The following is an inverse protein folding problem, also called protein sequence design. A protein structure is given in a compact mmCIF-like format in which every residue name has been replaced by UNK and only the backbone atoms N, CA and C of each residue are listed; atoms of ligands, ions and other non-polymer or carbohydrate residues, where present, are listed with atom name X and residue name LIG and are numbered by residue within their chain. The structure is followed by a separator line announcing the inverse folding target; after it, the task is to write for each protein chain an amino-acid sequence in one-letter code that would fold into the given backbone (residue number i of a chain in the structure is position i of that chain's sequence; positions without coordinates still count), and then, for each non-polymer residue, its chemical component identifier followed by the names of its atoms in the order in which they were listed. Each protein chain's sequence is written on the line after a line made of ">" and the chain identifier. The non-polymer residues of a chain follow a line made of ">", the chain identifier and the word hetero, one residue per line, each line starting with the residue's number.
data_IF_376801387422
#
_entry.id   IF_376801387422
#
_cell.length_a   1.000
_cell.length_b   1.000
_cell.length_c   1.000
_cell.angle_alpha   90.00
_cell.angle_beta   90.00
_cell.angle_gamma   90.00
#
_symmetry.space_group_name_H-M   'P 1'
#
loop_
_entity.id
_entity.type
_entity.pdbx_description
1 polymer ?
#
# COMPACT_ATOMS: atom_id res chain seq x y z
N UNK A 1 -23.70 3.62 -3.05
CA UNK A 1 -24.02 4.81 -3.69
C UNK A 1 -22.26 5.33 -3.69
N UNK A 2 -22.45 6.23 -5.05
CA UNK A 2 -21.09 6.76 -5.05
C UNK A 2 -21.62 7.95 -5.27
N UNK A 3 -21.00 9.03 -4.28
CA UNK A 3 -20.80 10.69 -4.23
C UNK A 3 -19.50 11.22 -4.58
N UNK A 4 -19.57 12.61 -5.36
CA UNK A 4 -18.56 13.04 -5.63
C UNK A 4 -18.37 14.40 -5.20
N UNK A 5 -17.63 15.02 -4.30
CA UNK A 5 -17.35 16.63 -3.91
C UNK A 5 -16.82 17.52 -4.99
N UNK A 6 -17.67 18.52 -4.71
CA UNK A 6 -17.65 19.47 -5.53
C UNK A 6 -16.41 20.37 -6.10
N UNK A 7 -15.80 20.41 -7.50
CA UNK A 7 -14.73 20.94 -7.52
C UNK A 7 -13.51 19.71 -8.19
N UNK A 8 -14.40 18.55 -8.95
CA UNK A 8 -13.46 17.77 -9.55
C UNK A 8 -13.49 17.79 -11.35
N UNK A 9 -12.81 18.27 -12.32
CA UNK A 9 -13.22 18.65 -13.48
C UNK A 9 -13.72 16.96 -14.23
N UNK A 10 -12.82 16.24 -14.03
CA UNK A 10 -13.02 15.26 -14.79
C UNK A 10 -14.09 14.32 -13.95
N UNK A 11 -14.97 14.87 -13.07
CA UNK A 11 -16.07 13.63 -12.65
C UNK A 11 -16.85 12.56 -12.78
N UNK A 12 -17.09 12.45 -14.00
CA UNK A 12 -17.90 11.74 -14.80
C UNK A 12 -16.90 10.20 -14.73
N UNK A 13 -15.81 10.75 -15.56
CA UNK A 13 -14.96 9.40 -15.58
C UNK A 13 -14.25 9.11 -14.71
N UNK A 14 -14.19 9.87 -13.42
CA UNK A 14 -13.55 9.38 -12.21
C UNK A 14 -14.37 8.72 -11.74
N UNK A 15 -16.02 8.86 -11.19
CA UNK A 15 -16.95 8.72 -11.11
C UNK A 15 -17.01 6.82 -11.72
N UNK A 16 -17.19 6.41 -13.28
CA UNK A 16 -16.91 5.40 -14.35
C UNK A 16 -16.24 4.78 -13.71
N UNK A 17 -15.09 5.33 -13.54
CA UNK A 17 -13.58 4.17 -13.48
C UNK A 17 -13.74 3.49 -11.93
N UNK A 18 -14.17 4.21 -10.59
CA UNK A 18 -14.45 3.88 -9.77
C UNK A 18 -15.81 2.84 -9.63
N UNK A 19 -16.65 3.18 -10.29
CA UNK A 19 -17.82 2.21 -10.29
C UNK A 19 -17.71 0.98 -10.94
N UNK A 20 -16.72 0.92 -12.21
CA UNK A 20 -16.53 -0.22 -12.83
C UNK A 20 -15.34 -0.94 -11.94
N UNK A 21 -14.53 -0.47 -11.66
CA UNK A 21 -13.65 -1.21 -11.17
C UNK A 21 -13.83 -2.02 -9.10
N UNK A 22 -14.99 -0.89 -8.92
CA UNK A 22 -15.47 -1.21 -7.65
C UNK A 22 -16.20 -2.67 -7.90
N UNK A 23 -16.90 -2.69 -8.99
CA UNK A 23 -17.69 -3.59 -9.52
C UNK A 23 -16.93 -4.78 -9.51
N UNK A 24 -16.06 -5.09 -10.43
CA UNK A 24 -14.76 -6.03 -10.77
C UNK A 24 -14.51 -6.46 -9.38
N UNK A 25 -14.11 -6.22 -8.74
CA UNK A 25 -13.80 -6.26 -7.36
C UNK A 25 -14.87 -6.62 -6.16
N UNK A 26 -16.08 -6.68 -6.48
CA UNK A 26 -17.27 -7.06 -5.82
C UNK A 26 -17.64 -6.07 -4.56
N UNK A 27 -16.56 -4.78 -4.57
CA UNK A 27 -16.56 -4.17 -3.07
C UNK A 27 -18.50 -3.33 -3.28
N UNK A 28 -18.70 -3.28 -3.98
CA UNK A 28 -19.99 -2.17 -4.34
C UNK A 28 -21.00 -3.17 -3.83
N UNK A 29 -21.01 -4.21 -3.52
CA UNK A 29 -22.07 -5.42 -2.80
C UNK A 29 -22.13 -5.46 -1.10
N UNK A 30 -20.70 -5.03 -0.86
CA UNK A 30 -20.20 -4.71 0.69
C UNK A 30 -20.70 -3.55 1.45
N UNK A 31 -20.11 -2.65 0.40
CA UNK A 31 -20.29 -0.62 0.70
C UNK A 31 -22.01 -0.36 0.73
N UNK A 32 -22.01 0.34 1.58
CA UNK A 32 -23.32 1.81 1.47
C UNK A 32 -23.15 2.56 0.48
N UNK A 33 -21.91 3.39 0.83
CA UNK A 33 -21.53 4.76 0.40
C UNK A 33 -20.03 4.88 -0.24
N UNK A 34 -19.65 4.84 -1.54
CA UNK A 34 -18.31 5.75 -1.58
C UNK A 34 -18.70 7.01 -1.84
N UNK A 35 -18.24 7.93 -0.96
CA UNK A 35 -17.45 9.28 -1.11
C UNK A 35 -16.18 9.98 -1.40
N UNK A 36 -15.99 10.40 -3.16
CA UNK A 36 -14.83 10.62 -3.54
C UNK A 36 -14.60 11.71 -3.18
N UNK A 37 -13.73 12.35 -2.72
CA UNK A 37 -12.59 13.38 -2.17
C UNK A 37 -11.50 13.84 -2.81
N UNK A 38 -11.10 15.26 -2.62
CA UNK A 38 -9.89 15.00 -3.01
C UNK A 38 -8.69 14.73 -2.10
N UNK A 39 -7.76 14.44 -2.17
CA UNK A 39 -6.43 13.96 -1.38
C UNK A 39 -6.16 15.30 -0.44
N UNK A 40 -5.70 15.25 0.98
CA UNK A 40 -5.11 16.08 1.49
C UNK A 40 -4.02 16.66 0.69
N UNK A 41 -3.36 18.26 1.18
CA UNK A 41 -2.08 18.32 0.99
C UNK A 41 -0.36 17.75 1.41
N UNK A 42 -1.35 16.33 1.76
CA UNK A 42 -0.18 15.78 2.50
C UNK A 42 -0.33 13.94 1.40
N UNK A 43 1.03 13.92 1.08
CA UNK A 43 0.71 12.56 0.41
C UNK A 43 -0.08 11.35 1.05
N UNK A 44 -1.28 11.21 1.02
CA UNK A 44 -2.16 9.81 1.27
C UNK A 44 -1.81 8.82 0.18
N UNK A 45 -1.23 7.59 0.75
CA UNK A 45 -0.78 6.64 -0.25
C UNK A 45 -1.72 5.18 0.15
N UNK A 46 -3.04 5.52 0.93
CA UNK A 46 -3.68 4.02 1.36
C UNK A 46 -5.45 4.65 1.59
N UNK A 47 -6.03 4.15 1.21
CA UNK A 47 -7.72 4.63 1.72
C UNK A 47 -7.90 3.38 2.89
N UNK A 48 -8.37 4.09 3.40
CA UNK A 48 -9.04 2.97 4.68
C UNK A 48 -10.45 3.38 4.64
N UNK A 49 -11.52 2.03 4.98
CA UNK A 49 -12.75 2.01 5.09
C UNK A 49 -13.26 3.02 6.76
N UNK A 50 -14.02 3.96 6.63
CA UNK A 50 -14.72 4.30 7.88
C UNK A 50 -14.96 2.78 8.55
N UNK A 51 -15.10 3.42 10.23
CA UNK A 51 -15.08 2.97 11.36
C UNK A 51 -16.27 1.65 11.14
N UNK A 52 -17.54 1.71 10.43
CA UNK A 52 -18.69 1.39 10.04
C UNK A 52 -18.56 -0.15 8.89
N UNK A 53 -17.26 -0.22 8.31
CA UNK A 53 -16.84 -1.01 7.74
C UNK A 53 -18.18 -0.95 6.44
N UNK A 54 -18.82 0.12 6.17
CA UNK A 54 -19.68 0.05 5.00
C UNK A 54 -19.93 1.55 3.98
N UNK A 55 -19.06 2.22 4.40
CA UNK A 55 -18.81 3.35 3.84
C UNK A 55 -17.02 3.70 3.61
N UNK A 56 -16.94 4.49 2.60
CA UNK A 56 -15.76 4.29 1.96
C UNK A 56 -15.14 6.21 1.59
N UNK A 57 -14.81 6.82 2.12
CA UNK A 57 -14.12 8.23 1.67
C UNK A 57 -12.80 7.76 1.17
N UNK A 58 -13.16 7.70 -0.36
CA UNK A 58 -12.27 7.78 -1.26
C UNK A 58 -11.51 8.78 -1.68
N UNK A 59 -10.22 8.85 -1.18
CA UNK A 59 -8.99 10.20 -1.56
C UNK A 59 -8.56 9.92 -3.00
N UNK A 60 -8.77 10.37 -3.96
CA UNK A 60 -7.89 10.63 -5.65
C UNK A 60 -7.52 11.74 -5.87
N UNK A 61 -6.76 12.33 -7.09
CA UNK A 61 -6.42 12.98 -7.36
C UNK A 61 -7.04 13.06 -8.77
N UNK A 62 -7.50 14.47 -8.47
CA UNK A 62 -8.25 14.69 -10.31
C UNK A 62 -7.50 15.24 -11.51
N UNK A 63 -7.16 13.84 -11.66
CA UNK A 63 -5.95 13.51 -12.63
C UNK A 63 -6.71 12.53 -13.57
N UNK A 64 -6.50 12.04 -15.06
CA UNK A 64 -7.03 11.39 -15.64
C UNK A 64 -5.67 10.48 -16.26
N UNK A 65 -4.69 10.96 -16.07
CA UNK A 65 -2.73 9.86 -16.63
C UNK A 65 -3.09 8.51 -15.54
N UNK A 66 -2.70 7.61 -16.08
CA UNK A 66 -3.00 6.63 -15.18
C UNK A 66 -4.10 6.32 -14.03
N UNK A 67 -5.69 6.99 -14.19
CA UNK A 67 -6.82 7.34 -13.42
C UNK A 67 -6.65 5.67 -13.04
N UNK A 68 -6.55 4.48 -14.35
CA UNK A 68 -7.47 3.32 -13.89
C UNK A 68 -6.27 2.83 -13.09
N UNK A 69 -4.96 2.86 -12.73
CA UNK A 69 -4.27 2.31 -12.06
C UNK A 69 -4.05 2.99 -10.70
N UNK A 70 -4.47 4.02 -10.84
CA UNK A 70 -4.51 4.31 -9.18
C UNK A 70 -6.11 4.14 -8.79
N UNK A 71 -7.25 4.35 -9.37
CA UNK A 71 -8.35 3.82 -8.74
C UNK A 71 -8.23 1.77 -8.30
N UNK A 72 -7.57 0.91 -9.42
CA UNK A 72 -7.45 -0.26 -8.75
C UNK A 72 -6.50 -0.42 -7.57
N UNK A 73 -5.42 0.54 -7.44
CA UNK A 73 -5.02 0.42 -6.30
C UNK A 73 -5.43 0.44 -5.22
N UNK A 74 -5.85 2.15 -4.84
CA UNK A 74 -6.65 2.36 -3.71
C UNK A 74 -7.91 1.55 -3.67
N UNK A 75 -8.47 0.93 -4.18
CA UNK A 75 -9.89 0.09 -4.14
C UNK A 75 -9.31 -1.32 -3.57
N UNK A 76 -8.13 -1.47 -3.84
CA UNK A 76 -8.00 -2.61 -3.63
C UNK A 76 -7.28 -2.93 -2.18
N UNK A 77 -6.84 -1.73 -1.41
CA UNK A 77 -6.56 -1.57 0.03
C UNK A 77 -7.93 -2.07 0.16
N UNK A 78 -9.00 -1.56 -0.07
CA UNK A 78 -10.36 -1.56 0.89
C UNK A 78 -10.78 -2.78 0.13
N UNK A 79 -10.68 -3.30 -0.45
CA UNK A 79 -10.98 -5.20 -0.88
C UNK A 79 -9.76 -5.93 -0.09
N UNK A 80 -8.94 -5.35 0.32
CA UNK A 80 -7.99 -6.43 1.02
C UNK A 80 -8.66 -6.38 2.77
N UNK A 81 -9.10 -5.10 3.15
CA UNK A 81 -9.86 -4.89 4.53
C UNK A 81 -11.30 -5.35 4.58
N UNK A 82 -11.96 -5.57 3.50
CA UNK A 82 -13.20 -6.46 3.23
C UNK A 82 -12.71 -7.79 3.09
N UNK A 83 -11.91 -8.52 2.54
CA UNK A 83 -11.59 -10.04 3.01
C UNK A 83 -11.26 -10.74 4.19
N UNK A 84 -12.06 -11.37 4.74
CA UNK A 84 -12.14 -12.39 6.27
C UNK A 84 -10.67 -12.83 5.82
N UNK A 85 -9.93 -13.21 4.84
CA UNK A 85 -8.82 -14.15 4.97
C UNK A 85 -7.50 -12.78 5.21
N UNK A 86 -7.81 -11.93 4.35
CA UNK A 86 -6.62 -11.03 5.04
C UNK A 86 -6.53 -10.00 6.40
N UNK A 87 -7.40 -10.22 7.07
CA UNK A 87 -7.73 -10.46 8.31
C UNK A 87 -7.04 -9.01 9.17
N UNK A 88 -7.82 -7.57 8.37
CA UNK A 88 -7.27 -6.41 8.91
C UNK A 88 -7.62 -5.87 10.14
N UNK A 89 -6.64 -5.39 10.50
CA UNK A 89 -7.07 -4.45 12.39
C UNK A 89 -6.33 -3.91 12.61
N UNK A 90 -7.41 -2.66 12.71
CA UNK A 90 -6.12 -1.36 13.10
C UNK A 90 -5.53 -0.93 14.57
N UNK A 91 -5.64 -2.41 15.01
CA UNK A 91 -5.16 -1.90 15.71
C UNK A 91 -3.60 -2.40 15.47
N UNK A 92 -3.08 -3.35 14.68
CA UNK A 92 -2.09 -3.73 14.16
C UNK A 92 -1.30 -2.65 13.24
N UNK A 93 -2.03 -1.55 12.67
CA UNK A 93 -1.33 0.01 12.24
C UNK A 93 -0.10 0.27 13.20
N UNK A 94 1.13 0.47 12.77
CA UNK A 94 2.25 1.20 13.14
C UNK A 94 1.39 2.49 13.57
N UNK A 95 2.29 3.32 14.55
CA UNK A 95 1.98 4.15 15.15
C UNK A 95 2.51 5.47 13.59
N UNK A 96 1.51 6.66 13.58
CA UNK A 96 1.80 7.42 12.28
C UNK A 96 3.28 8.00 13.12
N UNK A 97 3.76 8.67 12.12
CA UNK A 97 5.22 9.24 12.35
C UNK A 97 6.73 8.66 12.34
N UNK A 98 6.20 7.14 12.78
CA UNK A 98 7.19 6.40 12.91
C UNK A 98 7.78 5.77 11.41
N UNK A 99 9.42 5.21 11.77
CA UNK A 99 9.50 4.45 10.36
C UNK A 99 8.82 3.16 10.00
N UNK A 100 8.34 3.05 10.85
CA UNK A 100 7.55 1.38 10.85
C UNK A 100 6.60 1.85 10.37
N UNK A 101 5.42 3.04 10.03
CA UNK A 101 4.67 3.18 9.50
C UNK A 101 4.95 3.58 7.87
N UNK A 102 5.75 4.00 7.56
CA UNK A 102 6.36 4.11 6.28
C UNK A 102 6.74 2.99 5.54
N UNK A 103 7.53 1.79 6.54
CA UNK A 103 7.65 0.43 5.80
C UNK A 103 6.44 -0.35 5.61
N UNK A 104 5.03 -0.04 6.44
CA UNK A 104 4.22 -0.82 6.48
C UNK A 104 3.37 -0.27 5.31
N UNK A 105 3.29 1.22 4.80
CA UNK A 105 2.87 1.78 3.54
C UNK A 105 3.28 0.83 2.43
N UNK A 106 5.00 1.31 2.30
CA UNK A 106 5.86 0.38 1.07
C UNK A 106 5.15 -0.58 1.02
N UNK A 107 5.17 -1.73 1.87
CA UNK A 107 4.91 -3.21 2.27
C UNK A 107 3.63 -3.60 1.54
N UNK A 108 2.40 -2.87 1.81
CA UNK A 108 1.28 -3.18 1.40
C UNK A 108 1.15 -2.61 -0.32
N UNK A 109 1.60 -0.99 -0.49
CA UNK A 109 1.78 -0.80 -1.76
C UNK A 109 2.61 -2.10 -3.05
N UNK A 110 3.74 -2.48 -2.46
CA UNK A 110 4.35 -3.64 -2.86
C UNK A 110 3.22 -4.76 -3.64
N UNK A 111 3.11 -5.12 -2.09
CA UNK A 111 1.74 -6.06 -2.26
C UNK A 111 0.55 -6.12 -3.58
N UNK A 112 -0.12 -4.67 -3.19
CA UNK A 112 -0.92 -4.30 -4.42
C UNK A 112 -0.44 -4.24 -5.62
N UNK A 113 0.73 -3.51 -6.16
CA UNK A 113 1.13 -3.27 -7.23
C UNK A 113 1.60 -4.99 -8.10
N UNK A 114 1.90 -5.83 -7.08
CA UNK A 114 2.70 -6.78 -7.76
C UNK A 114 1.05 -7.99 -7.55
N UNK A 115 0.37 -7.93 -7.46
CA UNK A 115 -1.12 -8.45 -7.42
C UNK A 115 -1.53 -7.87 -8.64
N UNK A 116 -2.02 -6.47 -9.05
CA UNK A 116 -2.12 -5.74 -10.17
C UNK A 116 -1.53 -6.65 -11.33
N UNK A 117 0.30 -6.14 -11.16
CA UNK A 117 0.93 -6.75 -12.69
C UNK A 117 0.78 -8.38 -12.70
N UNK A 118 0.69 -8.85 -11.83
CA UNK A 118 0.36 -10.04 -12.04
C UNK A 118 -0.58 -11.06 -12.66
N UNK A 119 -1.89 -9.85 -12.39
CA UNK A 119 -3.31 -10.70 -13.05
C UNK A 119 -3.72 -9.22 -14.31
N UNK A 120 -2.52 -9.26 -14.42
CA UNK A 120 -2.57 -8.09 -16.17
C UNK A 120 -2.83 -6.70 -16.03
N UNK A 121 -3.00 -6.13 -14.65
CA UNK A 121 -3.95 -4.99 -14.57
C UNK A 121 -3.26 -3.74 -14.50
N UNK A 122 -3.52 -2.61 -14.56
CA UNK A 122 -2.57 -0.99 -14.44
C UNK A 122 -2.57 -1.44 -12.80
N UNK A 123 -0.75 -1.26 -12.92
CA UNK A 123 -0.86 -0.78 -11.46
C UNK A 123 -0.52 0.65 -11.15
N UNK A 124 -0.65 1.15 -9.84
CA UNK A 124 -0.68 2.54 -9.26
C UNK A 124 1.18 3.06 -9.65
N UNK A 125 2.16 2.31 -9.58
CA UNK A 125 3.89 2.40 -9.33
C UNK A 125 4.31 1.77 -10.58
N UNK A 126 5.16 1.78 -11.35
CA UNK A 126 5.67 0.23 -11.94
C UNK A 126 6.52 -0.78 -10.69
N UNK A 127 6.79 -1.67 -10.98
CA UNK A 127 7.89 -2.47 -10.78
C UNK A 127 9.50 -1.86 -9.94
N UNK A 128 10.17 -1.20 -11.01
CA UNK A 128 11.06 -0.03 -10.96
C UNK A 128 11.00 1.03 -10.12
N UNK A 129 9.72 1.49 -10.27
CA UNK A 129 9.68 2.41 -9.08
C UNK A 129 9.46 1.86 -7.48
N UNK A 130 8.78 0.86 -7.52
CA UNK A 130 8.81 0.16 -6.26
C UNK A 130 10.22 -0.67 -5.68
N UNK A 131 11.18 -0.53 -6.48
CA UNK A 131 12.63 -1.41 -6.35
C UNK A 131 12.90 -0.24 -5.62
N UNK A 132 13.21 1.28 -6.60
CA UNK A 132 13.68 2.16 -5.79
C UNK A 132 13.23 2.78 -4.55
N UNK A 133 12.25 2.76 -4.33
CA UNK A 133 11.51 3.28 -3.29
C UNK A 133 11.99 2.35 -1.81
N UNK A 134 12.41 0.94 -1.97
CA UNK A 134 12.77 0.23 -1.17
C UNK A 134 14.02 1.18 -0.32
N UNK A 135 14.89 1.33 -1.26
CA UNK A 135 16.11 2.21 -0.51
C UNK A 135 15.48 3.26 0.59
N UNK A 136 14.59 4.26 0.44
CA UNK A 136 13.63 5.25 1.67
C UNK A 136 13.16 4.31 2.11
N UNK A 137 12.74 3.24 2.64
CA UNK A 137 12.54 2.78 3.29
C UNK A 137 13.10 1.81 4.46
N UNK A 138 14.19 1.39 3.79
CA UNK A 138 15.37 0.29 4.47
C UNK A 138 17.22 0.99 3.83
N UNK A 139 17.04 2.26 4.57
CA UNK A 139 18.18 2.68 3.99
C UNK A 139 19.24 2.43 4.62
N UNK A 140 19.41 1.61 5.80
CA UNK A 140 20.34 0.94 6.64
C UNK A 140 21.01 -0.36 5.84
N UNK A 141 20.31 -1.03 4.94
CA UNK A 141 20.54 -1.93 3.99
C UNK A 141 20.99 -1.62 3.08
N UNK A 142 22.11 -2.75 2.46
CA UNK A 142 23.34 -2.33 0.93
C UNK A 142 21.80 -3.08 -0.23
N UNK A 143 22.37 -2.00 -1.00
CA UNK A 143 21.43 -2.14 -2.38
C UNK A 143 21.14 -3.64 -2.88
N UNK A 144 22.81 -3.96 -2.09
CA UNK A 144 22.79 -5.76 -2.89
C UNK A 144 20.95 -6.39 -2.03
N UNK A 145 21.19 -6.61 -0.84
CA UNK A 145 20.39 -6.80 0.12
C UNK A 145 18.93 -6.57 0.04
N UNK A 146 18.54 -5.01 -0.13
CA UNK A 146 17.58 -4.55 -0.46
C UNK A 146 17.03 -5.18 -1.82
N UNK A 147 17.68 -5.25 -2.54
CA UNK A 147 16.99 -5.33 -4.26
C UNK A 147 16.74 -7.09 -4.42
N UNK A 148 17.31 -8.15 -3.72
CA UNK A 148 17.10 -9.08 -3.13
C UNK A 148 15.85 -9.22 -2.50
N UNK A 149 15.53 -8.70 -1.63
CA UNK A 149 14.26 -8.30 -0.38
C UNK A 149 12.98 -7.83 -1.34
N UNK A 150 13.20 -6.18 -2.20
CA UNK A 150 12.51 -6.16 -3.28
C UNK A 150 11.89 -7.72 -4.12
N UNK A 151 12.72 -8.68 -4.55
CA UNK A 151 12.61 -9.50 -5.91
C UNK A 151 11.74 -10.60 -5.47
N UNK A 152 12.11 -11.00 -3.65
CA UNK A 152 11.25 -11.75 -3.14
C UNK A 152 9.99 -10.97 -2.70
N UNK A 153 9.95 -9.92 -1.96
CA UNK A 153 8.67 -9.47 -1.74
C UNK A 153 7.59 -9.04 -3.19
N UNK A 154 8.01 -8.50 -4.18
CA UNK A 154 7.11 -8.65 -5.16
C UNK A 154 6.80 -9.81 -5.99
N UNK A 155 7.76 -11.02 -5.76
CA UNK A 155 7.40 -12.37 -6.20
C UNK A 155 6.50 -13.21 -5.33
N UNK A 156 6.15 -12.50 -4.13
CA UNK A 156 5.28 -13.66 -3.30
C UNK A 156 3.76 -13.31 -3.60
N UNK A 157 3.35 -14.62 -3.01
CA UNK A 157 1.89 -14.81 -2.49
C UNK A 157 0.87 -14.07 -2.11
N UNK A 158 -0.36 -14.50 -1.57
CA UNK A 158 -0.99 -13.98 -0.23
C UNK A 158 -0.39 -14.05 0.67
N UNK A 159 -0.82 -12.71 1.24
CA UNK A 159 -0.32 -11.51 2.83
C UNK A 159 -1.54 -11.51 3.52
N UNK A 160 -1.46 -11.79 4.63
CA UNK A 160 -2.77 -11.05 5.68
C UNK A 160 -1.53 -9.89 5.93
N UNK A 161 -2.76 -9.69 7.13
CA UNK A 161 -2.29 -7.55 7.32
C UNK A 161 -1.38 -8.06 8.79
N UNK A 162 -1.56 -9.19 9.61
CA UNK A 162 -0.70 -9.39 10.37
C UNK A 162 0.62 -9.61 9.86
N UNK A 163 1.13 -10.45 8.89
CA UNK A 163 2.72 -10.46 7.74
C UNK A 163 2.63 -9.16 8.01
N UNK A 164 2.29 -8.36 7.26
CA UNK A 164 2.75 -6.76 6.47
C UNK A 164 2.90 -5.82 7.31
N UNK A 165 2.19 -5.82 8.73
CA UNK A 165 2.39 -5.03 10.02
C UNK A 165 3.52 -5.93 10.76
N UNK A 166 3.86 -7.09 10.81
CA UNK A 166 5.28 -7.60 11.49
C UNK A 166 6.16 -6.93 11.12
N UNK A 167 6.59 -7.56 9.39
CA UNK A 167 7.02 -7.11 8.62
C UNK A 167 7.50 -4.99 8.75
N UNK A 168 6.80 -4.60 9.08
CA UNK A 168 6.78 -3.29 8.70
C UNK A 168 8.06 -2.95 10.29
N UNK A 169 7.69 -3.60 10.95
CA UNK A 169 8.59 -3.94 12.35
C UNK A 169 9.97 -3.58 12.11
N UNK A 170 10.00 -5.57 11.02
CA UNK A 170 11.10 -6.04 11.00
C UNK A 170 10.81 -7.04 9.92
N UNK A 171 11.77 -6.53 8.91
CA UNK A 171 11.25 -7.17 7.26
C UNK A 171 11.70 -8.17 7.73
N UNK A 172 12.63 -8.96 8.16
CA UNK A 172 13.16 -10.51 8.36
C UNK A 172 12.38 -11.04 9.12
N UNK A 173 10.68 -10.62 10.27
CA UNK A 173 10.27 -11.21 10.94
C UNK A 173 9.69 -12.31 10.74
N UNK A 174 8.72 -12.46 9.25
CA UNK A 174 7.56 -13.10 8.75
C UNK A 174 8.28 -14.33 7.99
N UNK A 175 9.86 -14.35 7.19
CA UNK A 175 9.88 -15.44 6.15
C UNK A 175 11.46 -15.69 6.72
N UNK A 176 11.66 -17.07 6.45
CA UNK A 176 12.78 -17.22 6.94
C UNK A 176 13.66 -17.47 5.91
N UNK A 177 13.60 -17.21 4.55
CA UNK A 177 13.60 -16.74 3.33
C UNK A 177 14.38 -15.57 3.41
N UNK A 178 13.98 -14.19 3.92
CA UNK A 178 14.29 -13.12 4.07
C UNK A 178 15.41 -12.86 5.67
N UNK A 179 15.16 -13.71 6.09
CA UNK A 179 15.92 -13.79 7.46
C UNK A 179 17.36 -14.43 7.07
N UNK A 180 17.21 -15.28 6.20
CA UNK A 180 18.65 -16.02 5.79
C UNK A 180 19.33 -15.34 4.95
N UNK A 181 18.56 -14.43 3.73
CA UNK A 181 19.12 -13.14 3.27
C UNK A 181 19.61 -12.55 3.71
N UNK A 182 19.20 -11.99 5.41
CA UNK A 182 19.86 -11.08 5.99
C UNK A 182 21.05 -11.55 6.67
N UNK A 183 20.74 -12.52 7.39
CA UNK A 183 22.46 -13.60 7.69
C UNK A 183 23.54 -13.48 7.00
N UNK A 184 22.98 -14.65 5.66
CA UNK A 184 23.94 -14.31 4.67
C UNK A 184 25.07 -12.86 4.90
N UNK A 185 24.27 -12.66 4.43
CA UNK A 185 24.72 -10.87 4.22
C UNK A 185 25.70 -10.31 5.74
N UNK A 186 25.28 -10.84 6.97
CA UNK A 186 25.84 -10.14 8.30
C UNK A 186 25.07 -8.53 8.38
N UNK A 187 23.97 -8.47 8.20
CA UNK A 187 23.20 -7.69 7.60
C UNK A 187 21.91 -7.41 8.65
N UNK A 188 21.81 -6.31 9.89
CA UNK A 188 20.81 -6.23 10.49
C UNK A 188 19.40 -4.89 10.04
N UNK A 189 18.88 -5.22 10.77
CA UNK A 189 17.26 -3.92 10.41
C UNK A 189 17.23 -2.73 11.23
N UNK A 190 17.86 -1.59 11.06
CA UNK A 190 17.48 -0.82 12.41
C UNK A 190 16.34 -0.48 12.40
N UNK A 191 15.91 -0.27 14.18
CA UNK A 191 14.77 0.71 13.96
C UNK A 191 14.69 2.82 14.19
N UNK A 192 13.65 2.61 13.38
CA UNK A 192 13.54 4.32 13.25
C UNK A 192 12.37 4.33 13.88
N UNK A 193 12.60 5.48 14.84
CA UNK A 193 11.23 6.03 16.31
C UNK A 193 10.31 6.85 15.46
N UNK A 194 11.13 7.60 14.65
CA UNK A 194 10.42 8.59 13.39
C UNK A 194 10.89 8.45 12.40
N UNK A 195 10.15 9.04 11.15
CA UNK A 195 10.28 9.26 10.27
C UNK A 195 11.11 10.29 9.85
N UNK A 196 11.76 11.36 10.41
CA UNK A 196 12.47 12.16 10.40
C UNK A 196 14.23 11.57 10.84
N UNK A 197 13.96 10.91 11.65
CA UNK A 197 15.16 9.40 11.64
C UNK A 197 15.45 8.59 10.49
N UNK A 198 14.61 8.33 9.58
CA UNK A 198 14.67 7.32 8.96
C UNK A 198 14.89 8.66 7.65
N UNK A 199 14.38 9.19 7.17
CA UNK A 199 14.86 9.79 6.21
C UNK A 199 16.17 10.95 6.37
N UNK A 200 16.99 10.73 7.86
CA UNK A 200 18.58 10.88 8.22
C UNK A 200 19.27 10.06 8.01
N UNK A 201 19.22 9.00 7.70
CA UNK A 201 19.98 8.05 7.80
C UNK A 201 20.94 8.26 6.75
N UNK A 202 22.18 8.54 6.96
CA UNK A 202 23.31 8.50 7.15
C UNK A 202 23.44 9.73 5.70
N UNK A 203 23.24 10.85 6.19
CA UNK A 203 23.21 12.08 5.52
C UNK A 203 23.78 12.76 6.71
#
# INVERSE_FOLDING_TARGET
>A
MIKIVDGFENSEQICKMIDDVAGELGINQKLEEISIKHPPNTPIDMNYLSSDNKSLDLEIVDSLENLEGRVRHELMHVADQLNEKFKYKDSLIPPEGTGAFRRYKYLWNVYIDSRLVKSGKPSYDTQEAREKEIEECYPELSAGLRKRCFTFLWGMGLLDFEQISAMSYDLFSTFEELKSLALSHGEEQTTFETIEELKNYGK
#
